data_IF_271680085221
#
_entry.id   IF_271680085221
#
_cell.length_a   1.000
_cell.length_b   1.000
_cell.length_c   1.000
_cell.angle_alpha   90.00
_cell.angle_beta   90.00
_cell.angle_gamma   90.00
#
_symmetry.space_group_name_H-M   'P 1'
#
loop_
_entity.id
_entity.type
_entity.pdbx_description
1 polymer ?
#
# COMPACT_ATOMS: atom_id res chain seq x y z
N UNK A 1 -4.34 24.63 7.79
CA UNK A 1 -4.17 23.23 6.91
C UNK A 1 -5.59 23.61 6.20
N UNK A 2 -5.37 23.66 4.87
CA UNK A 2 -6.98 23.14 4.30
C UNK A 2 -7.30 21.36 4.76
N UNK A 3 -8.39 20.89 5.23
CA UNK A 3 -8.36 19.99 5.06
C UNK A 3 -8.35 19.12 4.17
N UNK A 4 -8.68 19.26 3.16
CA UNK A 4 -8.54 18.67 1.92
C UNK A 4 -7.03 18.02 1.51
N UNK A 5 -5.92 19.51 1.56
CA UNK A 5 -4.95 18.21 1.38
C UNK A 5 -4.67 17.76 2.24
N UNK A 6 -5.05 17.71 3.95
CA UNK A 6 -4.19 17.20 4.85
C UNK A 6 -4.24 15.39 4.46
N UNK A 7 -5.37 15.56 3.76
CA UNK A 7 -6.58 14.22 3.92
C UNK A 7 -5.92 13.96 2.25
N UNK A 8 -5.19 14.60 1.33
CA UNK A 8 -4.76 13.74 0.53
C UNK A 8 -3.12 13.79 0.66
N UNK A 9 -2.66 14.08 1.32
CA UNK A 9 -1.49 13.77 2.44
C UNK A 9 -1.59 12.37 3.10
N UNK A 10 -2.26 12.01 3.76
CA UNK A 10 -2.97 10.66 4.50
C UNK A 10 -3.33 9.75 3.33
N UNK A 11 -3.48 10.02 2.35
CA UNK A 11 -3.97 9.01 0.93
C UNK A 11 -2.38 8.84 -0.03
N UNK A 12 -1.92 9.89 0.23
CA UNK A 12 -0.36 9.76 -0.65
C UNK A 12 0.74 9.08 0.18
N UNK A 13 0.85 9.09 1.40
CA UNK A 13 1.60 8.63 2.54
C UNK A 13 1.26 6.86 2.87
N UNK A 14 0.51 7.40 4.34
CA UNK A 14 -0.26 5.98 5.07
C UNK A 14 -0.88 5.00 4.34
N UNK A 15 -1.94 5.18 3.25
CA UNK A 15 -2.67 4.37 2.02
C UNK A 15 -2.12 3.95 1.44
N UNK A 16 -1.13 4.64 0.38
CA UNK A 16 -0.36 4.25 -0.58
C UNK A 16 0.95 3.09 0.02
N UNK A 17 1.10 3.22 1.30
CA UNK A 17 2.28 1.95 1.95
C UNK A 17 1.03 0.99 2.47
N UNK A 18 0.46 0.80 2.70
CA UNK A 18 -1.21 0.10 3.30
C UNK A 18 -1.39 -0.90 1.78
N UNK A 19 -1.53 -0.39 0.95
CA UNK A 19 -1.82 -1.31 -0.08
C UNK A 19 -1.21 -1.69 -0.79
N UNK A 20 0.11 -1.72 -0.75
CA UNK A 20 1.30 -2.80 -1.11
C UNK A 20 1.36 -4.14 -0.34
N UNK A 21 0.41 -4.21 1.13
CA UNK A 21 0.61 -4.89 1.88
C UNK A 21 -0.79 -5.60 2.35
N UNK A 22 -1.88 -5.50 1.32
CA UNK A 22 -2.79 -5.51 1.10
C UNK A 22 -3.08 -7.10 1.23
N UNK A 23 -2.50 -8.08 0.63
CA UNK A 23 -2.69 -9.63 0.40
C UNK A 23 -2.53 -10.13 2.08
N UNK A 24 -1.60 -9.42 2.83
CA UNK A 24 -1.25 -10.01 4.14
C UNK A 24 -2.15 -9.63 5.34
N UNK A 25 -3.35 -8.73 5.39
CA UNK A 25 -3.75 -8.07 6.01
C UNK A 25 -5.33 -8.91 6.63
N UNK A 26 -5.82 -9.53 5.57
CA UNK A 26 -6.70 -10.75 5.58
C UNK A 26 -6.75 -11.51 6.89
N UNK A 27 -5.48 -12.34 7.01
CA UNK A 27 -5.14 -13.09 7.46
C UNK A 27 -3.91 -13.12 9.06
N UNK A 28 -3.91 -11.92 8.85
CA UNK A 28 -3.59 -11.14 10.15
C UNK A 28 -4.37 -11.19 11.27
N UNK A 29 -3.61 -11.36 12.59
CA UNK A 29 -4.10 -11.33 14.11
C UNK A 29 -5.13 -9.47 14.41
N UNK A 30 -6.11 -9.94 15.03
CA UNK A 30 -7.08 -8.51 15.20
C UNK A 30 -6.17 -7.73 15.63
N UNK A 31 -5.76 -7.71 17.09
CA UNK A 31 -4.28 -6.85 17.30
C UNK A 31 -3.43 -6.24 16.52
N UNK A 32 -3.12 -6.93 15.86
CA UNK A 32 -2.33 -5.90 14.13
C UNK A 32 -3.55 -5.18 13.42
N UNK A 33 -4.60 -5.40 13.00
CA UNK A 33 -5.62 -4.99 12.58
C UNK A 33 -6.05 -3.79 12.98
N UNK A 34 -6.03 -3.70 14.59
CA UNK A 34 -6.83 -2.39 15.45
C UNK A 34 -5.58 -1.53 15.75
N UNK A 35 -4.69 -1.81 16.09
CA UNK A 35 -3.39 -0.85 15.35
C UNK A 35 -3.04 0.59 14.07
N UNK A 36 -3.31 -0.53 13.09
CA UNK A 36 -4.02 0.04 11.37
C UNK A 36 -5.08 0.96 11.97
N UNK A 37 -6.31 0.52 12.63
CA UNK A 37 -7.10 0.97 12.10
C UNK A 37 -7.56 2.24 13.16
N UNK A 38 -6.44 2.09 14.04
CA UNK A 38 -5.66 3.31 15.14
C UNK A 38 -5.27 4.45 14.41
N UNK A 39 -4.01 4.19 13.57
CA UNK A 39 -3.34 4.90 12.62
C UNK A 39 -4.37 6.09 12.03
N UNK A 40 -5.13 4.84 11.70
CA UNK A 40 -6.25 5.73 10.08
C UNK A 40 -6.93 6.43 11.16
N UNK A 41 -7.78 6.22 12.34
CA UNK A 41 -8.54 6.99 12.84
C UNK A 41 -7.69 8.33 13.16
N UNK A 42 -6.41 8.14 13.53
CA UNK A 42 -5.84 8.91 14.37
C UNK A 42 -5.38 10.15 13.31
N UNK A 43 -5.09 10.07 12.01
CA UNK A 43 -4.55 10.74 11.05
C UNK A 43 -5.87 10.84 10.22
N UNK A 44 -7.08 10.79 10.29
CA UNK A 44 -8.19 11.15 9.82
C UNK A 44 -8.41 12.36 10.72
N UNK A 45 -8.72 12.26 11.61
CA UNK A 45 -8.85 13.33 13.03
C UNK A 45 -7.92 14.45 12.82
N UNK A 46 -6.69 14.48 12.67
CA UNK A 46 -5.67 15.06 12.27
C UNK A 46 -5.94 16.11 11.33
N UNK A 47 -6.19 15.13 10.33
CA UNK A 47 -6.21 16.01 8.56
C UNK A 47 -7.80 17.32 8.52
N UNK A 48 -8.89 16.39 9.53
CA UNK A 48 -10.01 17.38 9.30
C UNK A 48 -10.33 18.23 10.64
N UNK A 49 -9.38 17.66 11.85
CA UNK A 49 -9.45 18.54 12.93
C UNK A 49 -11.00 17.82 13.76
N UNK A 50 -10.57 16.62 13.91
CA UNK A 50 -11.45 15.96 14.81
C UNK A 50 -11.28 16.02 16.21
N UNK A 51 -12.43 15.99 17.00
CA UNK A 51 -11.76 15.63 18.26
C UNK A 51 -12.16 14.13 18.61
N UNK A 52 -11.35 13.56 19.61
CA UNK A 52 -11.10 12.63 20.07
C UNK A 52 -12.82 11.75 20.47
N UNK A 53 -13.66 12.63 20.73
CA UNK A 53 -14.62 11.90 20.97
C UNK A 53 -15.80 11.34 20.14
N UNK A 54 -15.41 12.15 18.82
CA UNK A 54 -15.93 11.71 17.50
C UNK A 54 -15.86 10.51 17.40
N UNK A 55 -17.27 9.31 16.84
CA UNK A 55 -17.40 8.52 16.72
C UNK A 55 -16.62 8.52 14.96
N UNK A 56 -16.14 7.17 14.91
CA UNK A 56 -15.20 6.50 13.84
C UNK A 56 -16.25 6.41 12.76
N UNK A 57 -17.47 5.97 12.73
CA UNK A 57 -18.09 5.66 11.87
C UNK A 57 -18.34 7.22 10.87
N UNK A 58 -18.69 8.02 11.63
CA UNK A 58 -19.08 9.48 11.27
C UNK A 58 -17.64 9.94 10.81
N UNK A 59 -16.34 10.19 11.05
CA UNK A 59 -15.85 10.67 10.70
C UNK A 59 -15.14 9.90 9.36
N UNK A 60 -15.00 8.95 9.47
CA UNK A 60 -15.30 7.89 8.52
C UNK A 60 -15.95 8.70 6.89
N UNK A 61 -17.42 8.73 7.27
CA UNK A 61 -18.41 9.15 6.18
C UNK A 61 -18.35 10.30 6.03
N UNK A 62 -17.97 11.43 6.89
CA UNK A 62 -17.40 13.15 6.33
C UNK A 62 -16.38 13.10 5.54
N UNK A 63 -15.11 12.52 5.69
CA UNK A 63 -14.09 12.34 5.37
C UNK A 63 -13.90 11.34 3.30
N UNK A 64 -15.47 10.73 3.96
CA UNK A 64 -15.72 10.06 1.98
C UNK A 64 -14.52 8.66 2.32
N UNK A 65 -14.59 8.16 3.88
CA UNK A 65 -13.05 7.09 3.41
C UNK A 65 -13.84 5.80 3.89
N UNK A 66 -13.46 4.73 3.58
CA UNK A 66 -13.61 3.51 3.79
C UNK A 66 -12.55 2.85 5.24
N UNK A 67 -13.26 1.90 5.78
CA UNK A 67 -12.15 1.39 6.83
C UNK A 67 -10.68 0.43 5.85
N UNK A 68 -9.79 0.67 6.81
CA UNK A 68 -8.82 -0.26 5.57
C UNK A 68 -9.05 -1.42 5.36
N UNK A 69 -9.63 -2.15 6.08
CA UNK A 69 -9.62 -3.46 5.70
C UNK A 69 -10.78 -3.58 4.91
N UNK A 70 -11.61 -2.95 4.44
CA UNK A 70 -12.77 -3.04 3.70
C UNK A 70 -12.14 -2.80 2.06
N UNK A 71 -11.34 -1.64 2.61
CA UNK A 71 -10.65 -0.64 1.34
C UNK A 71 -9.93 -1.98 0.40
N UNK A 72 -9.22 -2.47 1.23
CA UNK A 72 -7.73 -3.23 0.84
C UNK A 72 -9.04 -4.79 0.48
N UNK A 73 -10.05 -5.21 0.56
CA UNK A 73 -10.50 -6.26 0.18
C UNK A 73 -11.10 -5.72 -1.02
N UNK A 74 -12.05 -4.76 -0.93
CA UNK A 74 -12.26 -4.08 -2.43
C UNK A 74 -11.35 -4.09 -3.64
N UNK A 75 -10.27 -3.79 -3.29
CA UNK A 75 -9.06 -3.53 -4.14
C UNK A 75 -8.64 -4.62 -4.55
N UNK A 76 -8.85 -5.70 -3.56
CA UNK A 76 -8.37 -7.35 -3.54
C UNK A 76 -8.99 -8.46 -4.34
N UNK A 77 -10.49 -7.47 -4.33
CA UNK A 77 -11.48 -8.50 -4.93
C UNK A 77 -11.36 -7.15 -6.79
N UNK A 78 -11.45 -6.40 -6.79
CA UNK A 78 -11.05 -5.54 -8.20
C UNK A 78 -10.18 -6.19 -9.02
N UNK A 79 -8.79 -6.02 -8.20
CA UNK A 79 -7.92 -6.91 -8.98
C UNK A 79 -7.63 -8.23 -9.47
N UNK A 80 -8.37 -9.20 -8.61
CA UNK A 80 -8.73 -10.44 -8.87
C UNK A 80 -9.75 -10.46 -10.05
N UNK A 81 -11.14 -9.51 -10.06
CA UNK A 81 -11.65 -9.87 -11.27
C UNK A 81 -11.13 -9.00 -12.40
N UNK A 82 -10.34 -8.05 -12.58
CA UNK A 82 -9.45 -7.67 -13.33
C UNK A 82 -8.36 -8.28 -14.44
N UNK A 83 -8.25 -8.87 -13.49
CA UNK A 83 -6.85 -9.97 -13.86
C UNK A 83 -7.23 -11.48 -14.53
N UNK A 84 -8.42 -11.61 -13.86
CA UNK A 84 -9.40 -12.85 -15.07
C UNK A 84 -8.85 -14.44 -14.60
N UNK A 85 -8.15 -14.49 -13.51
CA UNK A 85 -7.26 -15.58 -13.52
C UNK A 85 -8.24 -16.77 -12.49
N UNK A 86 -7.85 -17.89 -11.63
CA UNK A 86 -8.15 -19.26 -10.95
C UNK A 86 -8.66 -18.72 -9.96
N UNK A 87 -8.48 -17.44 -9.15
CA UNK A 87 -8.65 -16.80 -7.95
C UNK A 87 -10.43 -16.26 -8.18
N UNK A 88 -10.20 -15.67 -9.40
CA UNK A 88 -11.64 -14.83 -9.03
C UNK A 88 -12.73 -15.93 -9.44
N UNK A 89 -12.60 -17.11 -10.70
CA UNK A 89 -13.39 -17.88 -10.57
C UNK A 89 -13.53 -18.85 -8.80
N UNK A 90 -12.57 -19.14 -7.86
CA UNK A 90 -12.60 -19.55 -7.10
C UNK A 90 -13.28 -18.53 -6.25
N UNK A 91 -13.66 -17.13 -6.43
CA UNK A 91 -14.17 -16.36 -5.64
C UNK A 91 -15.81 -16.12 -5.99
N UNK A 92 -15.53 -16.57 -7.54
CA UNK A 92 -17.09 -16.43 -7.38
C UNK A 92 -18.16 -17.71 -7.41
N UNK A 93 -17.52 -18.55 -7.18
CA UNK A 93 -17.46 -20.29 -7.01
C UNK A 93 -18.03 -20.58 -5.48
N UNK A 94 -16.94 -19.65 -4.56
CA UNK A 94 -17.10 -19.59 -3.28
C UNK A 94 -18.41 -18.51 -2.55
N UNK A 95 -18.52 -17.63 -3.39
CA UNK A 95 -19.76 -16.56 -3.28
C UNK A 95 -21.08 -17.43 -4.02
N UNK A 96 -21.03 -18.51 -4.67
CA UNK A 96 -22.19 -18.78 -5.19
C UNK A 96 -22.58 -19.82 -3.87
N UNK A 97 -21.44 -20.90 -3.30
CA UNK A 97 -21.34 -21.54 -2.19
C UNK A 97 -21.68 -21.06 -1.44
N UNK A 98 -21.66 -19.95 -0.92
CA UNK A 98 -22.11 -18.95 0.63
C UNK A 98 -23.56 -18.31 0.28
N UNK A 99 -23.95 -17.96 -0.74
CA UNK A 99 -25.34 -17.75 -0.80
C UNK A 99 -26.15 -18.61 -1.32
N UNK A 100 -25.82 -19.92 -1.95
CA UNK A 100 -26.74 -21.12 -1.76
C UNK A 100 -27.10 -22.40 -0.70
N UNK A 101 -25.85 -22.27 -0.04
CA UNK A 101 -26.35 -23.69 0.85
C UNK A 101 -26.98 -22.99 2.07
N UNK A 102 -27.17 -24.23 2.78
CA UNK A 102 -28.55 -23.88 4.18
C UNK A 102 -27.33 -24.03 5.15
N UNK A 103 -26.60 -24.80 4.73
CA UNK A 103 -25.61 -24.91 5.81
C UNK A 103 -24.76 -23.48 6.58
N UNK A 104 -24.00 -22.91 5.82
CA UNK A 104 -23.32 -21.67 6.22
C UNK A 104 -23.99 -20.83 6.25
N UNK A 105 -26.21 -20.52 6.22
CA UNK A 105 -26.68 -20.22 6.67
C UNK A 105 -26.72 -20.11 8.09
N UNK A 106 -26.77 -21.12 8.62
CA UNK A 106 -27.56 -21.89 10.27
C UNK A 106 -25.98 -21.79 11.18
N UNK A 107 -24.65 -21.27 10.73
CA UNK A 107 -24.23 -20.71 11.40
C UNK A 107 -24.32 -19.73 12.11
N UNK A 108 -23.96 -19.60 13.49
CA UNK A 108 -24.00 -18.57 14.16
C UNK A 108 -23.38 -16.77 13.90
N UNK A 109 -22.28 -17.39 12.69
CA UNK A 109 -21.67 -16.06 12.65
C UNK A 109 -22.33 -15.57 10.52
N UNK A 110 -23.16 -14.51 11.34
CA UNK A 110 -24.33 -14.16 10.61
C UNK A 110 -23.52 -12.80 9.42
N UNK A 111 -22.33 -12.54 9.73
CA UNK A 111 -21.87 -11.63 8.70
C UNK A 111 -21.10 -12.80 7.80
N UNK A 112 -21.68 -12.44 6.42
CA UNK A 112 -21.30 -12.69 5.24
C UNK A 112 -19.87 -12.07 5.39
N UNK A 113 -19.06 -13.04 4.97
CA UNK A 113 -17.14 -13.03 5.09
C UNK A 113 -17.24 -11.58 4.16
N UNK A 114 -16.20 -10.32 5.05
CA UNK A 114 -16.49 -9.15 4.02
C UNK A 114 -16.19 -9.33 3.08
N UNK A 115 -15.53 -10.66 2.42
CA UNK A 115 -15.11 -10.70 0.91
C UNK A 115 -15.99 -10.92 -0.17
N UNK A 116 -17.08 -11.94 0.45
CA UNK A 116 -18.13 -12.28 -0.35
C UNK A 116 -19.20 -11.25 -0.75
N UNK A 117 -19.17 -10.00 0.64
CA UNK A 117 -19.97 -9.15 0.81
C UNK A 117 -19.32 -7.97 0.12
N UNK A 118 -17.88 -7.58 -0.34
CA UNK A 118 -17.66 -6.64 -1.28
C UNK A 118 -17.14 -7.39 -2.21
N UNK A 119 -17.62 -8.49 -2.84
CA UNK A 119 -17.20 -9.49 -4.12
C UNK A 119 -18.84 -8.94 -4.96
N UNK A 120 -19.95 -9.13 -3.76
CA UNK A 120 -21.27 -9.20 -4.60
C UNK A 120 -21.85 -7.78 -4.63
N UNK A 121 -20.87 -6.72 -4.00
CA UNK A 121 -21.34 -5.38 -4.41
C UNK A 121 -20.24 -4.72 -5.85
N UNK A 122 -19.11 -5.56 -6.09
CA UNK A 122 -18.67 -5.18 -6.83
C UNK A 122 -18.97 -5.71 -8.29
N UNK A 123 -19.13 -7.16 -8.17
CA UNK A 123 -19.85 -7.94 -9.14
C UNK A 123 -20.87 -7.02 -9.89
N UNK A 124 -21.45 -5.96 -9.72
CA UNK A 124 -22.50 -5.38 -10.13
C UNK A 124 -22.17 -4.53 -11.41
N UNK A 125 -20.53 -4.37 -11.11
CA UNK A 125 -19.72 -3.45 -12.06
C UNK A 125 -18.58 -3.76 -12.63
N UNK A 126 -19.12 -5.49 -13.36
CA UNK A 126 -18.20 -6.12 -13.71
C UNK A 126 -18.15 -5.75 -15.64
N UNK A 127 -19.18 -4.99 -16.09
CA UNK A 127 -18.72 -4.86 -17.00
C UNK A 127 -17.92 -3.45 -17.31
N UNK A 128 -18.23 -2.35 -16.53
CA UNK A 128 -17.08 -1.78 -16.63
C UNK A 128 -15.24 -1.84 -15.71
N UNK A 129 -15.21 -3.18 -15.56
CA UNK A 129 -13.77 -3.46 -15.00
C UNK A 129 -13.41 -3.13 -16.28
N UNK A 130 -11.91 -2.40 -16.78
CA UNK A 130 -11.70 -2.78 -17.40
C UNK A 130 -9.98 -4.09 -17.28
N UNK A 131 -10.25 -5.02 -18.29
CA UNK A 131 -8.83 -6.16 -18.02
C UNK A 131 -7.52 -5.41 -19.13
N UNK A 132 -6.71 -5.91 -18.45
CA UNK A 132 -5.26 -5.04 -19.28
C UNK A 132 -4.19 -6.11 -19.80
N UNK A 133 -4.57 -6.92 -20.31
CA UNK A 133 -3.55 -8.36 -20.51
C UNK A 133 -1.69 -8.14 -20.49
N UNK A 134 -2.03 -7.01 -21.20
CA UNK A 134 -0.55 -5.99 -21.23
C UNK A 134 -0.36 -4.75 -20.31
N UNK A 135 0.88 -4.72 -20.03
CA UNK A 135 0.84 -3.28 -19.10
C UNK A 135 1.17 -2.24 -20.62
N UNK A 136 0.78 -1.41 -19.69
CA UNK A 136 0.46 -0.03 -20.40
C UNK A 136 1.72 -0.07 -21.19
N UNK A 137 1.67 0.05 -22.53
CA UNK A 137 3.00 0.75 -23.46
C UNK A 137 3.10 1.77 -23.37
N UNK A 138 3.93 1.99 -22.15
CA UNK A 138 4.62 3.50 -22.30
C UNK A 138 6.05 3.86 -23.34
N UNK A 139 5.16 4.62 -24.35
CA UNK A 139 6.28 4.75 -25.71
C UNK A 139 6.71 6.01 -24.52
N UNK A 140 8.01 5.73 -24.07
CA UNK A 140 8.93 7.69 -23.83
C UNK A 140 9.61 7.21 -24.92
N UNK A 141 9.51 8.46 -25.47
CA UNK A 141 10.80 9.15 -25.94
C UNK A 141 12.52 8.72 -25.51
N UNK A 142 13.26 7.94 -25.77
CA UNK A 142 14.07 7.95 -24.54
C UNK A 142 14.95 9.18 -24.44
N UNK A 143 15.15 9.81 -24.38
CA UNK A 143 15.27 11.21 -24.42
C UNK A 143 15.35 12.00 -23.08
N UNK A 144 14.68 11.45 -22.04
CA UNK A 144 14.97 12.26 -21.02
C UNK A 144 14.77 11.56 -19.61
N UNK A 145 14.77 9.78 -19.63
CA UNK A 145 15.82 9.28 -18.09
C UNK A 145 16.83 9.02 -18.77
N UNK A 146 17.78 9.68 -19.79
CA UNK A 146 19.05 9.67 -19.76
C UNK A 146 20.05 10.80 -19.16
N UNK A 147 19.02 11.84 -19.35
CA UNK A 147 19.32 13.02 -18.48
C UNK A 147 19.59 13.08 -16.90
N UNK A 148 18.27 12.15 -16.21
CA UNK A 148 18.36 12.50 -15.10
C UNK A 148 19.05 11.11 -14.39
N UNK A 149 19.87 10.17 -15.03
CA UNK A 149 20.68 9.51 -14.82
C UNK A 149 22.26 9.89 -14.91
N UNK A 150 22.20 11.25 -15.73
CA UNK A 150 23.43 11.98 -16.17
C UNK A 150 23.45 12.87 -15.05
N UNK A 151 22.75 13.39 -14.55
CA UNK A 151 22.40 14.73 -13.41
C UNK A 151 22.55 13.85 -12.33
N UNK A 152 22.35 12.61 -11.98
CA UNK A 152 22.67 12.36 -10.16
C UNK A 152 23.97 11.89 -10.55
N UNK A 153 24.86 11.41 -11.76
CA UNK A 153 26.27 11.08 -12.24
C UNK A 153 26.85 12.28 -11.67
N UNK A 154 26.71 13.65 -12.22
CA UNK A 154 27.38 14.53 -11.76
C UNK A 154 27.41 15.04 -10.47
N UNK A 155 26.50 15.28 -9.76
CA UNK A 155 26.10 15.20 -8.06
C UNK A 155 26.52 14.94 -7.32
N UNK A 156 27.05 13.10 -7.81
CA UNK A 156 28.25 12.32 -7.33
C UNK A 156 29.78 12.62 -7.36
N UNK A 157 29.59 13.01 -8.71
CA UNK A 157 31.15 13.87 -9.09
C UNK A 157 31.54 14.88 -8.31
N UNK A 158 30.49 15.90 -7.95
CA UNK A 158 30.97 16.72 -7.18
C UNK A 158 31.34 16.79 -5.78
N UNK A 159 30.51 15.85 -5.10
CA UNK A 159 30.83 15.73 -3.38
C UNK A 159 31.84 14.94 -3.44
N UNK A 160 32.91 13.84 -4.55
CA UNK A 160 33.72 13.46 -4.46
C UNK A 160 34.83 14.00 -4.57
N UNK A 161 34.67 15.78 -4.89
CA UNK A 161 35.76 16.27 -5.36
C UNK A 161 35.97 17.12 -3.84
N UNK A 162 35.09 17.50 -3.00
CA UNK A 162 34.71 18.43 -2.01
C UNK A 162 35.23 17.44 -1.04
N UNK A 163 35.67 16.39 -1.00
CA UNK A 163 35.26 15.50 0.20
C UNK A 163 37.53 15.26 0.64
N UNK A 164 38.10 15.12 -0.38
CA UNK A 164 39.35 14.48 -0.21
C UNK A 164 40.07 15.62 0.18
N UNK A 165 40.03 16.85 0.30
CA UNK A 165 40.86 18.20 0.73
C UNK A 165 40.93 18.53 2.20
N UNK A 166 39.74 18.43 2.54
CA UNK A 166 39.98 18.47 4.13
C UNK A 166 40.52 17.08 5.60
N UNK A 167 40.62 15.87 5.13
CA UNK A 167 41.00 14.95 5.69
C UNK A 167 43.10 14.46 5.32
N UNK A 168 43.53 15.74 6.24
CA UNK A 168 45.05 14.98 5.88
C UNK A 168 45.32 13.80 7.72
N UNK A 169 45.51 12.74 6.70
CA UNK A 169 46.43 11.76 7.97
C UNK A 169 47.65 11.68 7.43
N UNK A 170 48.36 12.17 8.48
CA UNK A 170 49.92 12.00 8.80
C UNK A 170 50.05 9.94 8.89
N UNK A 171 50.29 9.73 7.86
CA UNK A 171 51.03 8.04 8.01
C UNK A 171 52.20 8.01 8.65
N UNK A 172 51.89 6.99 9.62
CA UNK A 172 53.34 6.70 10.75
C UNK A 172 54.24 5.46 10.33
N UNK A 173 55.46 6.14 9.89
CA UNK A 173 56.73 4.93 10.04
C UNK A 173 57.01 4.09 10.68
N UNK A 174 56.46 2.52 10.93
CA UNK A 174 57.66 1.85 11.22
C UNK A 174 58.81 0.86 10.38
N UNK A 175 59.62 1.30 11.14
CA UNK A 175 60.52 0.65 10.60
C UNK A 175 61.28 -0.94 10.93
N UNK A 176 62.22 -1.65 9.85
CA UNK A 176 62.39 -3.28 9.77
C UNK A 176 62.76 -4.00 10.93
N UNK A 177 62.58 -4.84 11.50
CA UNK A 177 63.10 -6.31 11.74
C UNK A 177 62.91 -7.31 11.23
N UNK A 178 64.32 -8.16 11.05
CA UNK A 178 64.73 -9.29 9.91
C UNK A 178 64.28 -10.43 11.27
N UNK A 179 64.61 -11.61 10.75
CA UNK A 179 64.43 -13.27 10.87
C UNK A 179 65.28 -13.40 12.46
N UNK A 180 65.09 -14.86 12.73
CA UNK A 180 65.48 -16.27 12.48
C UNK A 180 64.35 -17.04 12.47
N UNK A 181 64.74 -18.27 12.21
CA UNK A 181 65.80 -19.45 11.44
C UNK A 181 65.58 -19.99 10.52
#
# INVERSE_FOLDING_TARGET
>A
MDPHIALIFYKATVRATLDLGSIFYVNSAQTKLNKVHVIQSRAIRIAMGYLNSTPIDVMLQEAKEKTITDMLIDRFVLKSMSTQNQTSHKLNNFTIMHLTSKKLKDTKDRLSPPLVESYSNLSKYNTEIFTCVKPPLYTYDYEVPLTWILMEKLEYQDLALINWKKIGFKTRSKKNGQVPT
#
